data_IF_303108536265
#
_entry.id   IF_303108536265
#
_cell.length_a   1.000
_cell.length_b   1.000
_cell.length_c   1.000
_cell.angle_alpha   90.00
_cell.angle_beta   90.00
_cell.angle_gamma   90.00
#
_symmetry.space_group_name_H-M   'P 1'
#
loop_
_entity.id
_entity.type
_entity.pdbx_description
1 polymer ?
#
# COMPACT_ATOMS: atom_id res chain seq x y z
N UNK A 1 31.49 6.59 12.50
CA UNK A 1 29.87 6.29 13.19
C UNK A 1 29.42 5.52 12.11
N UNK A 2 28.95 4.55 12.62
CA UNK A 2 28.21 3.32 11.26
C UNK A 2 26.33 3.31 10.81
N UNK A 3 26.27 4.17 9.93
CA UNK A 3 25.23 4.51 9.41
C UNK A 3 24.63 2.94 9.60
N UNK A 4 23.29 2.79 10.25
CA UNK A 4 22.20 1.70 9.88
C UNK A 4 21.76 1.83 8.52
N UNK A 5 22.56 1.38 7.53
CA UNK A 5 21.70 0.50 6.78
C UNK A 5 21.06 -0.49 6.25
N UNK A 6 19.52 -0.15 5.18
CA UNK A 6 19.32 -1.14 4.73
C UNK A 6 19.94 -2.57 5.04
N UNK A 7 19.59 -3.53 5.22
CA UNK A 7 19.94 -5.36 5.02
C UNK A 7 20.04 -5.42 3.48
N UNK A 8 21.09 -5.40 3.09
CA UNK A 8 21.22 -5.94 1.66
C UNK A 8 21.31 -7.43 1.82
N UNK A 9 19.88 -6.97 1.35
CA UNK A 9 19.58 -8.80 0.75
C UNK A 9 19.42 -8.57 -0.91
N UNK A 10 19.80 -9.96 -1.09
CA UNK A 10 19.83 -10.30 -3.01
C UNK A 10 19.03 -9.76 -3.44
N UNK A 11 19.75 -9.11 -4.40
CA UNK A 11 18.96 -8.59 -5.47
C UNK A 11 17.41 -7.60 -5.49
N UNK A 12 18.06 -6.08 -5.03
CA UNK A 12 16.86 -4.63 -5.43
C UNK A 12 16.32 -5.42 -6.64
N UNK A 13 16.73 -5.80 -7.76
CA UNK A 13 15.79 -6.55 -9.22
C UNK A 13 14.79 -7.36 -8.55
N UNK A 14 14.56 -8.04 -6.97
CA UNK A 14 13.42 -9.00 -7.10
C UNK A 14 12.61 -8.06 -6.18
N UNK A 15 12.72 -7.14 -6.17
CA UNK A 15 11.56 -5.85 -5.37
C UNK A 15 11.62 -5.01 -6.67
N UNK A 16 11.06 -6.12 -7.36
CA UNK A 16 9.97 -5.34 -8.08
C UNK A 16 8.95 -4.65 -7.81
N UNK A 17 8.43 -3.55 -7.93
CA UNK A 17 7.70 -3.37 -6.80
C UNK A 17 6.20 -4.62 -7.09
N UNK A 18 6.00 -5.17 -6.65
CA UNK A 18 4.87 -5.99 -7.18
C UNK A 18 3.46 -4.82 -6.51
N UNK A 19 3.25 -4.41 -8.03
CA UNK A 19 1.86 -3.43 -8.05
C UNK A 19 1.04 -4.37 -7.68
N UNK A 20 0.51 -4.35 -6.15
CA UNK A 20 -0.53 -4.78 -6.24
C UNK A 20 -1.35 -3.70 -6.63
N UNK A 21 -2.10 -4.05 -8.11
CA UNK A 21 -2.91 -3.12 -8.45
C UNK A 21 -4.11 -3.53 -7.69
N UNK A 22 -4.84 -3.24 -6.50
CA UNK A 22 -6.04 -3.94 -6.47
C UNK A 22 -6.90 -2.87 -7.32
N UNK A 23 -7.08 -4.24 -8.16
CA UNK A 23 -8.31 -3.46 -9.53
C UNK A 23 -9.58 -3.00 -9.11
N UNK A 24 -10.02 -1.24 -8.66
CA UNK A 24 -11.23 -0.74 -8.56
C UNK A 24 -10.96 -1.01 -7.15
N UNK A 25 -10.44 -0.20 -5.89
CA UNK A 25 -11.53 -0.60 -5.12
C UNK A 25 -12.17 0.69 -4.92
N UNK A 26 -12.92 0.32 -4.44
CA UNK A 26 -14.80 1.30 -4.59
C UNK A 26 -13.92 2.26 -3.04
N UNK A 27 -14.59 3.44 -3.36
CA UNK A 27 -13.91 4.73 -2.77
C UNK A 27 -14.67 4.66 -1.55
N UNK A 28 -15.90 3.74 -0.94
CA UNK A 28 -16.11 3.91 0.05
C UNK A 28 -15.95 2.64 0.78
N UNK A 29 -14.81 2.00 0.39
CA UNK A 29 -14.23 0.59 1.20
C UNK A 29 -13.47 0.76 2.21
N UNK A 30 -13.90 0.37 3.32
CA UNK A 30 -12.72 0.23 4.76
C UNK A 30 -11.29 -0.18 3.98
N UNK A 31 -10.11 0.15 4.70
CA UNK A 31 -9.12 -0.39 4.78
C UNK A 31 -9.00 -2.07 5.18
N UNK A 32 -9.94 -2.45 5.97
CA UNK A 32 -10.01 -4.11 6.08
C UNK A 32 -10.87 -4.48 5.08
N UNK A 33 -11.63 -3.91 4.59
CA UNK A 33 -12.36 -4.68 3.26
C UNK A 33 -11.25 -4.91 1.95
N UNK A 34 -10.28 -3.75 2.07
CA UNK A 34 -9.15 -3.83 0.92
C UNK A 34 -8.49 -4.61 1.43
N UNK A 35 -7.53 -5.03 2.73
CA UNK A 35 -7.04 -6.00 3.34
C UNK A 35 -7.70 -7.40 3.23
N UNK A 36 -8.78 -7.44 3.26
CA UNK A 36 -9.62 -8.86 2.86
C UNK A 36 -9.64 -9.31 1.25
N UNK A 37 -9.65 -8.08 0.41
CA UNK A 37 -9.24 -8.47 -0.94
C UNK A 37 -8.59 -9.19 -1.14
N UNK A 38 -7.21 -8.51 -0.91
CA UNK A 38 -5.77 -8.66 -0.92
C UNK A 38 -5.22 -10.14 -0.01
N UNK A 39 -5.49 -10.70 1.25
CA UNK A 39 -5.27 -12.12 1.85
C UNK A 39 -5.29 -13.04 0.96
N UNK A 40 -5.91 -13.47 -0.48
CA UNK A 40 -5.67 -14.42 -1.44
C UNK A 40 -3.86 -14.22 -1.91
N UNK A 41 -3.36 -13.15 -2.17
CA UNK A 41 -1.95 -12.78 -2.44
C UNK A 41 -0.99 -12.66 -1.46
N UNK A 42 -1.00 -12.84 0.43
CA UNK A 42 -0.53 -12.89 1.22
C UNK A 42 -1.60 -12.73 2.56
N UNK A 43 -1.54 -14.32 2.52
CA UNK A 43 -2.08 -14.39 3.48
C UNK A 43 -1.59 -13.67 5.64
N UNK A 44 -0.86 -13.93 5.19
CA UNK A 44 -0.35 -12.77 6.31
C UNK A 44 -0.20 -11.15 6.42
N UNK A 45 -0.56 -10.69 5.45
CA UNK A 45 -1.04 -9.47 5.21
C UNK A 45 -1.82 -8.67 6.49
N UNK A 46 -2.42 -9.31 7.37
CA UNK A 46 -3.15 -8.88 8.66
C UNK A 46 -2.33 -8.29 9.39
N UNK A 47 -1.20 -9.52 9.37
CA UNK A 47 -0.38 -9.22 10.58
C UNK A 47 0.81 -7.57 10.43
N UNK A 48 0.96 -7.23 9.00
CA UNK A 48 1.67 -6.20 8.60
C UNK A 48 0.80 -5.03 9.01
N UNK A 49 2.30 -4.12 8.80
CA UNK A 49 1.95 -2.25 9.21
C UNK A 49 1.56 -2.10 7.85
N UNK A 50 0.29 -1.21 7.30
CA UNK A 50 0.10 -0.85 6.64
C UNK A 50 0.32 1.18 6.50
N UNK A 51 0.88 1.60 5.44
CA UNK A 51 1.41 2.86 4.94
C UNK A 51 1.35 3.29 4.20
N UNK A 52 0.79 4.43 4.06
CA UNK A 52 1.02 5.46 2.65
C UNK A 52 1.90 6.89 3.08
N UNK A 53 2.74 7.32 2.05
CA UNK A 53 3.57 8.37 2.39
C UNK A 53 4.50 8.35 3.70
N UNK A 54 4.77 7.27 4.23
CA UNK A 54 5.44 7.02 5.96
C UNK A 54 4.33 6.70 6.90
N UNK A 55 2.91 7.03 6.78
CA UNK A 55 2.21 7.10 7.61
C UNK A 55 1.60 6.20 7.79
N UNK A 56 1.02 5.06 9.09
CA UNK A 56 -0.09 4.38 9.45
C UNK A 56 -1.10 4.63 8.97
N UNK A 57 -2.35 3.44 8.23
CA UNK A 57 -3.01 3.88 7.54
C UNK A 57 -3.85 3.21 8.98
N UNK A 58 -4.99 4.42 8.97
CA UNK A 58 -6.38 3.84 10.14
C UNK A 58 -7.02 2.58 9.36
N UNK A 59 -6.87 1.52 9.51
CA UNK A 59 -7.93 0.44 9.24
C UNK A 59 -9.27 0.05 9.16
N UNK A 60 -10.10 1.37 10.07
CA UNK A 60 -11.32 1.28 9.85
C UNK A 60 -11.75 2.45 8.96
N UNK A 61 -10.57 3.25 8.68
CA UNK A 61 -11.02 4.31 7.66
C UNK A 61 -11.04 3.78 6.15
N UNK A 62 -11.28 4.72 5.23
CA UNK A 62 -11.60 4.52 3.50
C UNK A 62 -10.05 5.20 3.24
N UNK A 63 -9.76 5.12 1.88
CA UNK A 63 -8.62 5.27 1.21
C UNK A 63 -8.84 7.13 1.78
N UNK A 64 -9.38 7.59 1.12
CA UNK A 64 -9.76 9.40 1.19
C UNK A 64 -9.72 9.97 2.46
N UNK A 65 -10.28 8.81 3.57
CA UNK A 65 -9.94 9.09 5.11
C UNK A 65 -8.84 8.99 5.69
N UNK A 66 -8.22 8.50 4.91
CA UNK A 66 -6.74 8.16 5.19
C UNK A 66 -5.48 9.03 4.50
N UNK A 67 -5.86 10.06 3.64
CA UNK A 67 -5.71 11.32 3.15
C UNK A 67 -5.03 10.62 1.38
N UNK A 68 -5.34 9.72 0.87
CA UNK A 68 -5.22 8.77 -0.36
C UNK A 68 -6.65 9.50 -1.14
N UNK A 69 -6.61 10.20 -1.60
CA UNK A 69 -7.34 11.24 -2.88
C UNK A 69 -7.80 10.49 -4.21
N UNK A 70 -8.97 10.16 -4.38
CA UNK A 70 -8.82 10.56 -6.16
C UNK A 70 -8.90 11.38 -6.57
N UNK A 71 -7.90 11.72 -7.76
CA UNK A 71 -7.05 12.60 -8.36
C UNK A 71 -7.14 12.37 -10.27
N UNK A 72 -8.48 11.56 -10.27
CA UNK A 72 -8.62 11.00 -11.55
C UNK A 72 -9.44 12.37 -12.64
N UNK A 73 -10.43 13.63 -11.44
CA UNK A 73 -11.11 14.13 -12.31
C UNK A 73 -10.28 15.26 -12.26
N UNK A 74 -9.14 15.42 -11.81
CA UNK A 74 -8.00 16.71 -11.10
C UNK A 74 -7.27 16.76 -12.24
N UNK A 75 -6.59 15.25 -12.88
CA UNK A 75 -6.08 14.84 -14.12
C UNK A 75 -6.72 15.16 -15.09
N UNK A 76 -7.71 14.37 -15.28
CA UNK A 76 -8.49 14.83 -16.53
C UNK A 76 -8.63 16.52 -17.12
N UNK A 77 -9.22 16.90 -15.98
CA UNK A 77 -9.10 18.90 -15.63
C UNK A 77 -8.07 19.50 -16.47
N UNK A 78 -6.80 18.96 -15.80
CA UNK A 78 -5.46 19.38 -16.25
C UNK A 78 -4.92 19.02 -17.63
N UNK A 79 -5.68 17.83 -18.26
CA UNK A 79 -5.23 17.27 -19.29
C UNK A 79 -3.75 16.56 -19.49
N UNK A 80 -4.01 16.20 -18.00
CA UNK A 80 -2.78 15.06 -17.67
C UNK A 80 -2.85 13.71 -17.55
N UNK A 81 -1.67 13.02 -18.09
CA UNK A 81 -2.14 11.62 -17.98
C UNK A 81 -1.28 11.04 -16.57
N UNK A 82 -3.08 10.57 -15.93
CA UNK A 82 -2.96 9.89 -14.38
C UNK A 82 -1.84 8.85 -14.17
N UNK A 83 -1.95 7.79 -15.17
CA UNK A 83 -1.48 6.96 -15.01
C UNK A 83 0.17 6.13 -13.99
N UNK A 84 1.02 7.46 -14.55
CA UNK A 84 2.10 7.55 -13.31
C UNK A 84 1.76 7.99 -11.95
N UNK A 85 0.71 8.18 -11.51
CA UNK A 85 0.33 8.62 -10.45
C UNK A 85 -0.41 7.93 -9.65
N UNK A 86 -0.42 6.72 -9.99
CA UNK A 86 -1.24 5.71 -8.78
C UNK A 86 -0.81 5.50 -7.57
N UNK A 87 -1.32 6.17 -6.45
CA UNK A 87 -0.89 6.23 -5.39
C UNK A 87 -0.70 4.32 -4.62
N UNK A 88 0.53 4.67 -3.77
CA UNK A 88 1.36 3.30 -3.55
C UNK A 88 0.88 3.15 -2.11
N UNK A 89 0.56 2.42 -1.51
CA UNK A 89 -0.07 1.52 -0.41
C UNK A 89 1.45 0.72 0.22
N UNK A 90 2.48 0.43 1.06
CA UNK A 90 3.56 -0.10 1.02
C UNK A 90 3.52 -0.89 2.72
N UNK A 91 3.38 -2.22 2.85
CA UNK A 91 2.79 -2.95 3.76
C UNK A 91 4.80 -3.55 4.39
N UNK A 92 4.93 -3.28 5.59
CA UNK A 92 5.99 -3.09 6.61
C UNK A 92 5.66 -4.76 7.15
N UNK A 93 6.26 -5.61 7.54
CA UNK A 93 6.73 -6.78 7.68
C UNK A 93 6.80 -6.33 9.30
N UNK A 94 6.23 -7.20 10.52
CA UNK A 94 6.38 -6.50 11.58
C UNK A 94 6.79 -8.10 12.11
N UNK A 95 8.02 -8.19 12.99
CA UNK A 95 8.95 -9.49 13.84
C UNK A 95 8.35 -9.79 14.26
N UNK A 96 6.72 -10.14 14.80
CA UNK A 96 5.86 -10.74 14.91
C UNK A 96 5.57 -12.08 14.39
N UNK A 97 5.86 -12.89 14.54
CA UNK A 97 5.92 -14.13 13.97
C UNK A 97 4.47 -14.88 14.53
N UNK A 98 3.40 -14.59 13.78
CA UNK A 98 1.94 -15.34 14.58
C UNK A 98 2.02 -16.93 13.06
N UNK A 99 2.50 -17.36 13.55
CA UNK A 99 2.44 -18.88 12.97
C UNK A 99 0.65 -18.92 13.02
N UNK A 100 0.09 -19.40 12.17
CA UNK A 100 -0.77 -19.70 12.22
C UNK A 100 -0.82 -21.60 11.12
#
# INVERSE_FOLDING_TARGET
>A
MPRRGLVAGPDFEFFLRRYFTPAEVGALESMWEILHRYLPYNAHAASYTWKYEGKNLNMDHTLEQNGIRDEDDEFDYLSMDGAPYTPAILLYFNDDLTEL
#
